data_IF_930027109766
#
_entry.id   IF_930027109766
#
_cell.length_a   1.000
_cell.length_b   1.000
_cell.length_c   1.000
_cell.angle_alpha   90.00
_cell.angle_beta   90.00
_cell.angle_gamma   90.00
#
_symmetry.space_group_name_H-M   'P 1'
#
loop_
_entity.id
_entity.type
_entity.pdbx_description
1 polymer ?
#
# COMPACT_ATOMS: atom_id res chain seq x y z
N UNK A 1 0.93 8.06 -6.91
CA UNK A 1 1.17 6.78 -6.59
C UNK A 1 2.73 7.45 -5.84
N UNK A 2 2.91 5.58 -5.20
CA UNK A 2 4.28 5.66 -3.95
C UNK A 2 5.33 5.32 -4.58
N UNK A 3 5.81 5.79 -5.44
CA UNK A 3 7.34 5.17 -6.35
C UNK A 3 8.07 4.94 -5.27
N UNK A 4 8.12 5.20 -4.00
CA UNK A 4 9.60 5.07 -3.17
C UNK A 4 9.13 3.74 -2.68
N UNK A 5 8.41 3.91 -2.31
CA UNK A 5 7.63 1.98 -1.97
C UNK A 5 7.75 1.09 -2.43
N UNK A 6 7.54 0.87 -3.64
CA UNK A 6 7.65 0.64 -5.02
C UNK A 6 8.98 0.13 -4.90
N UNK A 7 9.73 0.95 -5.31
CA UNK A 7 11.37 0.71 -5.60
C UNK A 7 11.94 0.00 -4.30
N UNK A 8 11.48 0.43 -3.08
CA UNK A 8 11.87 -0.30 -1.75
C UNK A 8 11.42 -2.15 -1.86
N UNK A 9 10.51 -1.93 -2.52
CA UNK A 9 10.22 -3.56 -2.68
C UNK A 9 10.56 -4.30 -3.71
N UNK A 10 11.06 -3.82 -4.61
CA UNK A 10 11.80 -4.44 -5.59
C UNK A 10 12.71 -4.56 -5.30
N UNK A 11 13.59 -3.93 -4.30
CA UNK A 11 14.95 -4.14 -3.88
C UNK A 11 15.17 -5.47 -3.34
N UNK A 12 13.97 -5.24 -2.33
CA UNK A 12 13.63 -5.96 -1.02
C UNK A 12 13.33 -7.90 -2.29
N UNK A 13 12.50 -7.56 -3.08
CA UNK A 13 12.52 -8.91 -3.82
C UNK A 13 13.54 -9.72 -4.44
N UNK A 14 14.33 -8.70 -4.77
CA UNK A 14 15.65 -9.01 -5.89
C UNK A 14 16.75 -9.39 -4.83
N UNK A 15 16.48 -9.06 -3.86
CA UNK A 15 17.79 -9.61 -2.98
C UNK A 15 17.08 -10.96 -2.13
N UNK A 16 16.10 -11.07 -2.12
CA UNK A 16 16.05 -12.50 -1.37
C UNK A 16 15.99 -13.84 -2.68
N UNK A 17 16.36 -14.90 -1.64
CA UNK A 17 16.66 -16.05 -2.23
C UNK A 17 15.39 -16.88 -2.27
N UNK A 18 14.77 -16.29 -3.23
CA UNK A 18 13.22 -17.00 -3.97
C UNK A 18 13.56 -17.28 -5.45
N UNK A 19 12.62 -18.26 -5.65
CA UNK A 19 12.51 -18.58 -7.67
C UNK A 19 12.26 -16.92 -7.85
N UNK A 20 12.60 -17.02 -9.55
CA UNK A 20 12.26 -16.08 -10.43
C UNK A 20 10.77 -15.81 -10.97
N UNK A 21 10.05 -16.84 -10.55
CA UNK A 21 8.97 -16.85 -10.76
C UNK A 21 8.21 -16.30 -9.21
N UNK A 22 8.06 -16.38 -8.86
CA UNK A 22 7.90 -15.79 -7.28
C UNK A 22 8.05 -14.17 -7.11
N UNK A 23 9.81 -14.03 -7.60
CA UNK A 23 10.09 -12.50 -7.99
C UNK A 23 8.84 -11.72 -8.57
N UNK A 24 8.96 -12.71 -9.91
CA UNK A 24 8.61 -12.09 -10.79
C UNK A 24 6.67 -11.56 -10.51
N UNK A 25 6.29 -12.45 -9.71
CA UNK A 25 4.48 -12.39 -9.25
C UNK A 25 4.33 -11.52 -8.29
N UNK A 26 5.63 -11.25 -6.85
CA UNK A 26 5.84 -10.23 -5.99
C UNK A 26 5.65 -8.89 -7.00
N UNK A 27 6.78 -8.90 -7.46
CA UNK A 27 6.80 -7.19 -8.28
C UNK A 27 5.78 -7.13 -9.23
N UNK A 28 4.87 -7.50 -9.63
CA UNK A 28 3.49 -7.55 -10.54
C UNK A 28 2.52 -6.93 -9.46
N UNK A 29 2.50 -7.55 -8.45
CA UNK A 29 1.71 -7.04 -7.16
C UNK A 29 2.11 -5.77 -6.65
N UNK A 30 3.57 -5.96 -6.14
CA UNK A 30 3.58 -4.47 -5.79
C UNK A 30 3.26 -3.21 -6.83
N UNK A 31 3.83 -3.55 -8.37
CA UNK A 31 3.57 -2.51 -9.01
C UNK A 31 2.07 -2.39 -9.46
N UNK A 32 0.77 -3.45 -9.35
CA UNK A 32 -0.38 -3.29 -9.10
C UNK A 32 -0.73 -2.34 -8.00
N UNK A 33 -0.44 -1.80 -7.24
CA UNK A 33 -1.02 -1.43 -6.03
C UNK A 33 -0.16 -0.68 -5.12
N UNK A 34 1.10 -0.45 -5.48
CA UNK A 34 1.79 0.85 -5.19
C UNK A 34 1.75 1.89 -6.21
N UNK A 35 1.59 1.13 -7.54
CA UNK A 35 1.20 2.01 -8.60
C UNK A 35 0.28 3.23 -8.48
N UNK A 36 -1.28 2.90 -7.75
CA UNK A 36 -2.49 3.69 -7.85
C UNK A 36 -2.16 4.55 -6.88
N UNK A 37 -3.50 5.46 -7.34
CA UNK A 37 -3.53 6.77 -6.32
C UNK A 37 -4.67 6.43 -5.37
N UNK A 38 -4.58 6.92 -4.18
CA UNK A 38 -5.41 6.43 -3.36
C UNK A 38 -5.88 7.46 -2.49
N UNK A 39 -5.58 8.78 -3.26
CA UNK A 39 -6.43 10.38 -2.81
C UNK A 39 -8.05 10.70 -2.83
N UNK A 40 -8.32 10.47 -1.37
CA UNK A 40 -9.84 10.76 -1.34
C UNK A 40 -10.80 9.66 -0.93
N UNK A 41 -9.66 8.50 -0.96
CA UNK A 41 -10.58 6.79 -0.30
C UNK A 41 -11.07 6.78 1.05
N UNK A 42 -12.65 6.11 0.96
CA UNK A 42 -13.20 5.93 2.53
C UNK A 42 -12.63 4.59 3.08
N UNK A 43 -12.75 4.39 4.55
CA UNK A 43 -12.54 3.56 5.08
C UNK A 43 -13.16 2.10 4.51
N UNK A 44 -14.40 2.20 3.82
CA UNK A 44 -14.87 1.31 3.12
C UNK A 44 -14.26 0.66 2.25
N UNK A 45 -13.20 1.31 1.10
CA UNK A 45 -12.44 1.20 0.09
C UNK A 45 -11.53 0.65 0.72
N UNK A 46 -10.88 1.32 1.94
CA UNK A 46 -9.65 0.64 2.15
C UNK A 46 -9.97 -0.98 2.44
N UNK A 47 -10.73 -1.53 3.00
CA UNK A 47 -10.98 -2.69 3.05
C UNK A 47 -11.16 -3.75 2.25
N UNK A 48 -11.84 -3.18 1.41
CA UNK A 48 -11.89 -3.70 -0.15
C UNK A 48 -10.47 -3.67 -1.03
N UNK A 49 -9.51 -2.67 -1.07
CA UNK A 49 -8.47 -2.40 -1.52
C UNK A 49 -7.98 -3.52 -0.21
N UNK A 50 -7.36 -4.02 0.52
CA UNK A 50 -6.34 -4.90 1.31
C UNK A 50 -6.82 -6.31 0.76
N UNK A 51 -8.48 -6.39 1.10
CA UNK A 51 -8.91 -7.83 0.47
C UNK A 51 -8.54 -8.16 -1.05
N UNK A 52 -8.70 -7.28 -1.88
CA UNK A 52 -8.32 -7.48 -3.15
C UNK A 52 -6.82 -7.82 -2.65
N UNK A 53 -6.09 -7.12 -2.52
CA UNK A 53 -4.80 -7.50 -2.19
C UNK A 53 -4.22 -8.28 -1.85
N UNK A 54 -4.61 -9.45 -0.35
CA UNK A 54 -4.73 -10.46 0.06
C UNK A 54 -4.97 -11.48 -0.86
N UNK A 55 -6.51 -11.09 -1.88
CA UNK A 55 -6.74 -12.00 -2.69
C UNK A 55 -5.91 -12.44 -3.85
N UNK A 56 -5.14 -11.34 -4.31
CA UNK A 56 -3.96 -11.50 -5.62
C UNK A 56 -3.22 -11.86 -5.15
N UNK A 57 -2.78 -11.93 -4.09
CA UNK A 57 -1.47 -12.67 -3.66
C UNK A 57 -1.69 -14.07 -3.18
N UNK A 58 -2.87 -14.10 -2.58
CA UNK A 58 -2.91 -16.07 -2.69
C UNK A 58 -3.05 -16.72 -4.05
N UNK A 59 -3.95 -16.09 -4.94
CA UNK A 59 -4.26 -16.26 -6.38
C UNK A 59 -2.90 -16.40 -7.09
N UNK A 60 -1.62 -15.44 -7.29
CA UNK A 60 -1.30 -15.17 -8.06
C UNK A 60 0.47 -15.62 -7.87
N UNK A 61 0.74 -15.39 -6.27
CA UNK A 61 1.89 -15.48 -5.66
C UNK A 61 1.88 -16.69 -4.80
N UNK A 62 0.77 -17.11 -3.96
CA UNK A 62 1.14 -18.36 -3.33
C UNK A 62 1.08 -19.67 -3.68
N UNK A 63 0.25 -19.80 -4.95
CA UNK A 63 -0.18 -20.76 -5.47
C UNK A 63 0.64 -21.02 -6.27
N UNK A 64 1.65 -20.34 -6.98
CA UNK A 64 2.58 -20.75 -8.10
C UNK A 64 4.12 -20.92 -6.66
N UNK A 65 4.03 -21.00 -5.75
CA UNK A 65 5.39 -20.96 -4.86
C UNK A 65 5.57 -22.09 -4.12
N UNK A 66 6.65 -22.42 -4.40
CA UNK A 66 7.61 -23.74 -3.51
C UNK A 66 7.52 -23.61 -2.09
N UNK A 67 6.91 -24.93 -1.44
CA UNK A 67 7.51 -24.72 -0.55
C UNK A 67 8.57 -24.01 0.41
N UNK A 68 9.60 -24.10 0.39
CA UNK A 68 10.59 -24.08 0.51
C UNK A 68 11.16 -22.40 0.92
N UNK A 69 10.26 -21.96 -0.43
CA UNK A 69 10.44 -20.50 -0.21
C UNK A 69 9.10 -19.29 0.48
N UNK A 70 8.57 -20.34 0.70
CA UNK A 70 7.04 -19.43 1.37
C UNK A 70 7.22 -18.67 2.82
N UNK A 71 8.26 -18.95 3.47
CA UNK A 71 8.21 -18.29 4.96
C UNK A 71 8.43 -16.81 4.11
N UNK A 72 9.58 -16.39 3.14
CA UNK A 72 10.13 -15.43 2.74
C UNK A 72 9.49 -14.84 2.04
N UNK A 73 8.51 -15.74 0.90
CA UNK A 73 7.42 -14.26 0.55
C UNK A 73 6.34 -13.90 1.37
N UNK A 74 5.98 -15.08 2.43
CA UNK A 74 5.10 -14.28 3.57
C UNK A 74 5.75 -12.97 3.86
N UNK A 75 6.84 -13.16 4.46
CA UNK A 75 7.59 -12.13 5.01
C UNK A 75 7.58 -10.84 3.91
N UNK A 76 8.05 -11.02 2.93
CA UNK A 76 7.66 -9.78 2.05
C UNK A 76 6.27 -9.55 1.92
N UNK A 77 5.31 -10.24 1.86
CA UNK A 77 3.92 -9.77 1.78
C UNK A 77 3.66 -8.97 3.03
N UNK A 78 3.88 -9.97 4.02
CA UNK A 78 3.49 -9.24 5.47
C UNK A 78 4.03 -7.52 5.45
N UNK A 79 4.63 -7.65 5.08
CA UNK A 79 5.67 -6.04 4.87
C UNK A 79 4.59 -4.51 3.71
N UNK A 80 4.95 -5.80 2.67
CA UNK A 80 4.01 -5.77 1.36
C UNK A 80 2.63 -4.43 2.00
N UNK A 81 1.85 -5.43 3.04
CA UNK A 81 0.82 -5.31 3.58
C UNK A 81 0.52 -4.41 4.72
N UNK A 82 1.68 -4.17 5.11
CA UNK A 82 1.33 -3.07 6.82
C UNK A 82 1.65 -1.85 5.75
N UNK A 83 2.69 -1.77 4.42
CA UNK A 83 2.91 -0.30 3.74
C UNK A 83 1.52 0.55 3.28
N UNK A 84 1.06 -0.93 2.53
CA UNK A 84 -0.46 -0.25 2.14
C UNK A 84 -1.11 0.42 2.84
N UNK A 85 -1.79 -0.59 3.94
CA UNK A 85 -2.44 -0.12 4.83
C UNK A 85 -1.83 1.09 5.89
N UNK A 86 -0.74 1.33 5.70
CA UNK A 86 -0.88 2.74 6.26
C UNK A 86 -0.81 3.94 5.31
N UNK A 87 -0.64 3.75 4.18
CA UNK A 87 -0.75 4.54 3.15
C UNK A 87 -2.29 4.58 2.58
N UNK A 88 -3.14 3.83 3.10
CA UNK A 88 -4.42 3.70 2.56
C UNK A 88 -5.16 4.75 3.80
N UNK A 89 -4.47 4.22 5.22
CA UNK A 89 -4.90 5.23 6.35
C UNK A 89 -5.06 6.50 6.22
N UNK A 90 -3.68 6.92 6.19
CA UNK A 90 -3.04 8.02 5.61
C UNK A 90 -4.03 9.06 4.60
N UNK A 91 -4.24 8.29 3.75
CA UNK A 91 -5.43 8.67 2.31
C UNK A 91 -6.71 9.19 2.79
N UNK A 92 -7.05 8.48 3.74
CA UNK A 92 -8.37 8.65 4.54
C UNK A 92 -8.17 9.56 5.42
N UNK A 93 -7.07 10.06 6.64
CA UNK A 93 -7.27 11.15 7.12
C UNK A 93 -7.23 12.50 6.19
N UNK A 94 -6.18 12.54 5.32
CA UNK A 94 -6.19 13.96 4.45
C UNK A 94 -7.30 13.58 3.68
N UNK A 95 -7.79 13.22 3.58
CA UNK A 95 -9.58 13.36 2.94
C UNK A 95 -10.35 13.83 3.95
N UNK A 96 -10.15 13.49 5.16
CA UNK A 96 -11.29 13.94 5.85
C UNK A 96 -10.70 15.61 6.16
N UNK A 97 -9.70 15.76 6.62
CA UNK A 97 -8.95 16.74 7.39
C UNK A 97 -9.19 18.23 5.72
N UNK A 98 -9.13 17.55 4.75
CA UNK A 98 -9.48 18.72 3.61
C UNK A 98 -10.99 19.45 3.90
N UNK A 99 -12.07 18.10 4.52
CA UNK A 99 -13.47 18.33 4.40
C UNK A 99 -13.82 19.04 5.32
N UNK A 100 -12.47 18.72 6.18
CA UNK A 100 -12.70 20.20 7.66
C UNK A 100 -12.20 21.32 7.05
N UNK A 101 -11.62 21.25 6.11
CA UNK A 101 -10.82 22.53 6.25
C UNK A 101 -11.31 23.44 4.84
N UNK A 102 -12.18 22.81 4.16
CA UNK A 102 -12.99 23.29 3.14
C UNK A 102 -14.60 23.66 3.92
N UNK A 103 -14.85 23.10 4.50
CA UNK A 103 -16.17 23.32 5.66
C UNK A 103 -15.73 24.94 6.53
N UNK A 104 -13.89 25.34 7.17
CA UNK A 104 -14.42 26.10 7.79
C UNK A 104 -14.08 27.71 7.18
N UNK A 105 -13.64 27.74 5.47
CA UNK A 105 -13.54 28.70 4.70
C UNK A 105 -11.64 29.38 5.13
N UNK A 106 -11.57 30.52 4.44
CA UNK A 106 -10.39 31.02 5.15
C UNK A 106 -10.62 31.93 6.33
N UNK A 107 -10.41 31.00 7.67
CA UNK A 107 -9.87 31.48 9.17
C UNK A 107 -9.14 32.39 9.13
N UNK A 108 -9.61 33.98 8.64
CA UNK A 108 -9.10 34.91 9.28
C UNK A 108 -8.14 34.59 10.53
N UNK A 109 -6.93 34.15 10.36
CA UNK A 109 -6.10 34.45 11.64
C UNK A 109 -5.60 35.53 11.89
N UNK A 110 -6.34 36.29 12.11
CA UNK A 110 -6.08 37.99 12.78
C UNK A 110 -6.29 37.84 13.78
N UNK A 111 -5.85 37.00 15.19
CA UNK A 111 -6.14 37.10 16.74
C UNK A 111 -4.96 36.03 17.33
N UNK A 112 -3.77 36.99 17.06
CA UNK A 112 -2.57 36.22 18.08
C UNK A 112 -1.28 37.59 18.07
N UNK A 113 -1.67 38.91 18.04
CA UNK A 113 -1.39 39.92 18.24
C UNK A 113 -1.51 40.53 19.40
N UNK A 114 -0.63 39.88 20.75
CA UNK A 114 -0.89 41.38 21.42
C UNK A 114 0.07 40.39 22.74
#
# INVERSE_FOLDING_TARGET
>A
MYKNELERFKKIIDEKYIYNSSKKALNELAEEFFSRDYQGISKKQVKEVIFEFEKRFFLNVLSGAMKSERTEIDNIFSQMKTSLEVILDKSVEESMLEKIAGKLGPLNFKIFSK
#
